data_IF_536920386841
#
_entry.id   IF_536920386841
#
_cell.length_a   1.000
_cell.length_b   1.000
_cell.length_c   1.000
_cell.angle_alpha   90.00
_cell.angle_beta   90.00
_cell.angle_gamma   90.00
#
_symmetry.space_group_name_H-M   'P 1'
#
loop_
_entity.id
_entity.type
_entity.pdbx_description
1 polymer ?
#
# COMPACT_ATOMS: atom_id res chain seq x y z
N UNK A 1 -2.37 3.55 -23.97
CA UNK A 1 -1.66 4.34 -23.16
C UNK A 1 -1.36 3.21 -21.82
N UNK A 2 0.18 3.29 -21.26
CA UNK A 2 0.59 2.55 -20.06
C UNK A 2 -0.13 3.24 -19.22
N UNK A 3 -0.76 2.91 -18.72
CA UNK A 3 -1.74 3.42 -17.07
C UNK A 3 -1.22 4.42 -16.66
N UNK A 4 -1.17 5.49 -16.30
CA UNK A 4 -0.51 6.19 -15.45
C UNK A 4 -0.34 5.79 -13.65
N UNK A 5 -0.72 4.72 -13.19
CA UNK A 5 0.01 3.95 -12.15
C UNK A 5 1.16 3.11 -12.54
N UNK A 6 0.93 2.17 -13.46
CA UNK A 6 2.34 2.01 -13.97
C UNK A 6 3.64 2.20 -14.14
N UNK A 7 3.32 3.87 -14.56
CA UNK A 7 4.36 4.97 -14.58
C UNK A 7 5.08 5.10 -13.13
N UNK A 8 4.37 5.70 -12.45
CA UNK A 8 4.76 5.74 -10.89
C UNK A 8 5.10 4.74 -10.30
N UNK A 9 4.16 3.62 -10.06
CA UNK A 9 5.35 1.93 -9.68
C UNK A 9 6.36 1.95 -10.19
N UNK A 10 6.70 2.38 -11.66
CA UNK A 10 8.23 2.17 -12.40
C UNK A 10 9.19 2.93 -11.48
N UNK A 11 8.74 4.39 -11.40
CA UNK A 11 9.14 5.70 -10.77
C UNK A 11 9.38 5.18 -9.09
N UNK A 12 8.56 4.85 -8.39
CA UNK A 12 8.35 4.10 -7.25
C UNK A 12 9.83 2.74 -6.95
N UNK A 13 9.92 1.75 -8.07
CA UNK A 13 10.90 1.03 -7.87
C UNK A 13 12.48 1.54 -8.05
N UNK A 14 12.35 2.76 -9.09
CA UNK A 14 13.55 3.26 -9.34
C UNK A 14 13.98 4.24 -8.18
N UNK A 15 13.01 4.43 -6.96
CA UNK A 15 13.55 6.24 -6.16
C UNK A 15 13.28 6.80 -6.63
N UNK A 16 12.97 7.31 -7.62
CA UNK A 16 12.72 8.77 -8.53
C UNK A 16 11.46 9.53 -8.38
N UNK A 17 10.76 8.80 -7.54
CA UNK A 17 9.15 9.09 -7.05
C UNK A 17 9.62 10.71 -6.25
N UNK A 18 8.48 11.43 -6.44
CA UNK A 18 8.38 12.75 -6.22
C UNK A 18 7.75 12.59 -4.41
N UNK A 19 7.78 12.64 -3.62
CA UNK A 19 6.93 12.20 -2.25
C UNK A 19 5.83 13.23 -2.21
N UNK A 20 6.14 14.76 -2.50
CA UNK A 20 5.29 15.54 -2.54
C UNK A 20 4.25 15.57 -3.66
N UNK A 21 4.57 14.71 -4.01
CA UNK A 21 3.60 14.54 -5.52
C UNK A 21 2.56 13.07 -5.67
N UNK A 22 3.03 12.36 -4.54
CA UNK A 22 2.37 10.87 -3.93
C UNK A 22 1.55 11.17 -3.02
N UNK A 23 0.16 11.02 -3.61
CA UNK A 23 -0.91 11.37 -2.88
C UNK A 23 -1.55 9.62 -2.27
N UNK A 24 -2.48 9.74 -1.10
CA UNK A 24 -2.97 8.04 -0.81
C UNK A 24 -4.06 7.71 -1.62
N UNK A 25 -4.21 8.43 -2.94
CA UNK A 25 -4.89 7.68 -3.98
C UNK A 25 -4.05 7.09 -4.70
N UNK A 26 -2.84 7.57 -4.94
CA UNK A 26 -1.67 6.90 -5.67
C UNK A 26 -1.18 6.14 -5.24
N UNK A 27 -1.14 5.82 -3.73
CA UNK A 27 -0.39 4.87 -3.50
C UNK A 27 -1.84 3.50 -3.32
N UNK A 28 -2.48 3.55 -3.17
CA UNK A 28 -3.82 2.27 -3.59
C UNK A 28 -3.71 2.03 -5.05
N UNK A 29 -3.88 3.21 -6.11
CA UNK A 29 -3.26 3.17 -7.30
C UNK A 29 -1.98 1.81 -8.11
N UNK A 30 -0.92 2.57 -7.12
CA UNK A 30 0.20 1.82 -8.26
C UNK A 30 -0.36 0.54 -7.01
N UNK A 31 -0.52 0.25 -6.03
CA UNK A 31 -0.68 -1.20 -5.35
C UNK A 31 -1.02 -2.18 -6.17
N UNK A 32 -2.50 -1.27 -6.88
CA UNK A 32 -2.98 -2.30 -7.67
C UNK A 32 -2.48 -2.65 -9.01
N UNK A 33 -1.90 -1.64 -9.60
CA UNK A 33 -0.75 -1.52 -10.58
C UNK A 33 0.28 -2.74 -10.28
N UNK A 34 0.77 -3.00 -9.26
CA UNK A 34 1.22 -4.16 -8.78
C UNK A 34 1.17 -5.26 -9.15
N UNK A 35 -0.18 -5.23 -8.48
CA UNK A 35 -0.94 -6.52 -8.18
C UNK A 35 -1.47 -7.15 -9.16
N UNK A 36 -1.60 -6.42 -10.39
CA UNK A 36 -1.63 -6.88 -11.80
C UNK A 36 -0.78 -7.36 -12.72
N UNK A 37 0.41 -7.15 -12.18
CA UNK A 37 1.74 -7.51 -12.98
C UNK A 37 2.35 -8.50 -12.31
N UNK A 38 2.51 -8.60 -10.87
CA UNK A 38 3.10 -9.60 -9.81
C UNK A 38 2.15 -10.91 -9.42
N UNK A 39 2.62 -11.52 -8.90
CA UNK A 39 1.98 -12.27 -7.74
C UNK A 39 2.02 -11.47 -6.24
N UNK A 40 0.75 -12.02 -5.47
CA UNK A 40 0.46 -11.22 -4.19
C UNK A 40 2.31 -10.58 -3.41
N UNK A 41 3.06 -11.91 -3.42
CA UNK A 41 4.23 -11.84 -2.22
C UNK A 41 5.42 -11.02 -3.35
N UNK A 42 5.40 -11.10 -4.79
CA UNK A 42 6.66 -10.29 -5.37
C UNK A 42 5.93 -8.70 -5.15
N UNK A 43 4.67 -8.50 -5.56
CA UNK A 43 3.51 -7.21 -5.47
C UNK A 43 3.66 -6.75 -3.91
N UNK A 44 3.63 -7.40 -3.23
CA UNK A 44 3.85 -6.92 -1.42
C UNK A 44 5.04 -6.60 -1.39
N UNK A 45 6.41 -7.62 -1.80
CA UNK A 45 7.59 -6.85 -1.74
C UNK A 45 8.41 -5.43 -2.37
N UNK A 46 7.65 -5.52 -3.29
CA UNK A 46 7.99 -4.28 -4.27
C UNK A 46 6.99 -3.25 -3.46
N UNK A 47 5.84 -3.11 -3.45
CA UNK A 47 5.65 -2.18 -3.06
C UNK A 47 6.34 -1.49 -1.45
N UNK A 48 6.41 -2.92 -0.64
CA UNK A 48 6.73 -2.45 0.64
C UNK A 48 8.76 -1.97 0.66
N UNK A 49 9.48 -2.22 -0.26
CA UNK A 49 10.40 -1.32 -0.36
C UNK A 49 10.73 -0.37 -1.16
N UNK A 50 9.57 -0.47 -2.10
CA UNK A 50 9.23 1.25 -2.96
C UNK A 50 9.23 2.48 -1.90
N UNK A 51 7.71 1.95 -0.84
CA UNK A 51 7.75 3.07 0.02
C UNK A 51 8.60 3.24 1.37
N UNK A 52 9.04 1.87 1.66
CA UNK A 52 10.44 2.58 2.47
C UNK A 52 11.65 3.07 1.79
N UNK A 53 11.79 2.71 0.83
CA UNK A 53 12.86 3.52 0.17
C UNK A 53 12.39 5.27 -0.20
N UNK A 54 10.87 5.63 -0.54
CA UNK A 54 10.27 6.79 -0.63
C UNK A 54 10.28 7.76 0.97
N UNK A 55 9.90 7.08 1.70
CA UNK A 55 9.98 7.52 2.94
C UNK A 55 11.41 7.71 3.56
N UNK A 56 12.21 6.98 3.23
CA UNK A 56 14.01 7.25 3.65
C UNK A 56 14.10 8.69 2.94
N UNK A 57 13.84 8.58 1.38
CA UNK A 57 14.72 9.75 0.67
C UNK A 57 13.66 11.29 0.79
N UNK A 58 12.41 11.19 1.29
CA UNK A 58 11.84 12.45 1.88
C UNK A 58 12.29 12.58 3.12
N UNK A 59 13.39 11.80 4.05
CA UNK A 59 14.43 12.41 5.51
C UNK A 59 12.87 11.93 6.41
N UNK A 60 12.51 10.88 6.35
CA UNK A 60 10.90 10.33 7.62
C UNK A 60 10.80 9.10 7.38
N UNK A 61 11.66 8.35 7.62
CA UNK A 61 11.63 7.07 7.58
C UNK A 61 10.65 6.05 8.32
N UNK A 62 10.55 7.30 9.57
CA UNK A 62 9.23 6.69 10.43
C UNK A 62 7.99 6.43 10.34
N UNK A 63 7.69 7.31 8.90
CA UNK A 63 6.37 7.22 8.33
C UNK A 63 5.81 6.00 7.72
N UNK A 64 7.49 5.15 7.61
CA UNK A 64 6.60 3.74 7.22
C UNK A 64 6.17 3.03 7.87
N UNK A 65 5.06 2.21 7.93
CA UNK A 65 4.72 1.20 8.84
C UNK A 65 4.46 -0.11 8.15
N UNK A 66 5.16 -1.10 8.48
CA UNK A 66 5.12 -2.26 7.83
C UNK A 66 3.92 -2.80 8.12
N UNK A 67 2.75 -3.16 8.94
CA UNK A 67 1.74 -3.77 9.60
C UNK A 67 0.74 -2.85 8.62
N UNK A 68 0.66 -1.95 8.53
CA UNK A 68 -0.36 -0.65 7.42
C UNK A 68 0.10 -1.20 6.10
N UNK A 69 1.31 -1.00 5.45
CA UNK A 69 1.47 -1.48 4.22
C UNK A 69 0.42 -3.39 3.82
N UNK A 70 1.36 -4.09 4.80
CA UNK A 70 1.22 -5.44 4.67
C UNK A 70 -0.37 -5.36 4.48
N UNK A 71 -1.04 -4.61 5.22
CA UNK A 71 -2.54 -5.23 5.91
C UNK A 71 -3.36 -4.45 4.17
N UNK A 72 -2.99 -3.29 4.12
CA UNK A 72 -3.34 -2.44 3.25
C UNK A 72 -3.54 -3.11 1.67
N UNK A 73 -2.29 -3.77 1.29
CA UNK A 73 -1.73 -4.53 0.28
C UNK A 73 -2.53 -5.84 -0.09
N UNK A 74 -2.92 -6.56 1.34
CA UNK A 74 -3.59 -7.63 1.58
C UNK A 74 -5.50 -7.44 0.90
N UNK A 75 -5.73 -6.64 1.70
CA UNK A 75 -6.99 -6.18 1.55
C UNK A 75 -7.35 -5.63 -0.04
N UNK A 76 -6.27 -5.03 -0.44
CA UNK A 76 -6.30 -4.50 -1.83
C UNK A 76 -6.62 -5.57 -3.08
N UNK A 77 -5.75 -7.14 -2.58
CA UNK A 77 -6.07 -8.32 -3.39
C UNK A 77 -6.73 -8.88 -3.01
N UNK A 78 -7.11 -9.05 -1.79
CA UNK A 78 -8.28 -9.74 -1.74
C UNK A 78 -9.56 -9.21 -2.51
N UNK A 79 -9.78 -7.71 -2.23
CA UNK A 79 -10.99 -6.88 -2.93
C UNK A 79 -10.94 -7.15 -4.83
N UNK A 80 -9.80 -7.38 -5.40
CA UNK A 80 -9.32 -7.62 -6.61
C UNK A 80 -9.87 -8.78 -7.55
N UNK A 81 -10.03 -9.98 -6.43
CA UNK A 81 -10.64 -11.37 -6.30
C UNK A 81 -12.04 -11.23 -6.74
N UNK A 82 -13.06 -9.91 -6.37
CA UNK A 82 -14.70 -9.67 -6.82
C UNK A 82 -14.79 -9.55 -8.35
N UNK A 83 -13.80 -8.93 -9.01
CA UNK A 83 -13.52 -8.56 -10.43
C UNK A 83 -12.61 -7.88 -10.45
N UNK A 84 -12.48 -8.22 -12.26
CA UNK A 84 -11.52 -7.36 -12.97
C UNK A 84 -11.41 -6.08 -13.79
N UNK A 85 -10.68 -5.52 -13.86
CA UNK A 85 -10.91 -4.23 -14.33
C UNK A 85 -9.77 -3.16 -14.36
N UNK A 86 -9.48 -1.78 -15.38
CA UNK A 86 -8.43 -0.87 -14.91
C UNK A 86 -8.19 -0.69 -13.48
N UNK A 87 -7.42 0.08 -12.66
CA UNK A 87 -7.10 0.60 -12.04
C UNK A 87 -8.12 1.74 -11.01
N UNK A 88 -8.87 2.26 -11.97
CA UNK A 88 -9.61 3.35 -12.14
C UNK A 88 -11.02 2.72 -11.72
N UNK A 89 -11.50 1.91 -12.31
CA UNK A 89 -12.50 1.11 -12.19
C UNK A 89 -12.17 0.20 -10.35
N UNK A 90 -11.33 0.19 -10.20
CA UNK A 90 -11.22 -0.68 -8.73
C UNK A 90 -10.90 0.63 -7.77
N UNK A 91 -10.87 2.05 -8.24
CA UNK A 91 -10.71 3.18 -7.15
C UNK A 91 -12.08 3.71 -7.05
N UNK A 92 -12.74 3.52 -8.00
CA UNK A 92 -14.07 3.91 -7.82
C UNK A 92 -15.15 2.92 -7.36
N UNK A 93 -14.89 1.70 -7.89
CA UNK A 93 -15.41 0.33 -6.86
C UNK A 93 -15.19 0.54 -5.42
N UNK A 94 -13.77 1.51 -4.88
CA UNK A 94 -13.46 0.86 -3.49
C UNK A 94 -13.16 2.29 -2.80
N UNK A 95 -14.15 3.08 -2.60
CA UNK A 95 -14.12 4.65 -2.22
C UNK A 95 -13.55 4.72 -0.43
N UNK A 96 -13.90 3.87 0.04
CA UNK A 96 -13.49 4.10 1.68
C UNK A 96 -12.13 3.12 1.49
N UNK A 97 -11.14 2.95 1.01
CA UNK A 97 -9.62 2.67 0.60
C UNK A 97 -9.13 4.08 0.53
N UNK A 98 -9.86 5.00 0.04
CA UNK A 98 -9.41 6.47 -0.30
C UNK A 98 -9.56 7.62 0.82
N UNK A 99 -10.71 7.38 1.62
CA UNK A 99 -11.14 8.52 2.49
C UNK A 99 -11.27 7.91 4.26
N UNK A 100 -11.12 6.76 4.14
CA UNK A 100 -11.52 6.32 5.43
C UNK A 100 -10.20 5.38 5.93
N UNK A 101 -10.64 4.92 7.35
CA UNK A 101 -9.40 3.80 7.54
C UNK A 101 -9.83 2.63 7.80
N UNK A 102 -9.46 1.64 6.21
CA UNK A 102 -10.36 0.46 5.96
C UNK A 102 -9.78 -0.73 7.23
N UNK A 103 -8.39 -0.28 7.95
CA UNK A 103 -8.30 -1.17 8.84
C UNK A 103 -8.69 -0.88 10.36
N UNK A 104 -9.55 -0.40 10.43
CA UNK A 104 -9.69 0.65 11.94
C UNK A 104 -10.72 -0.46 12.64
N UNK A 105 -11.35 -1.62 11.97
CA UNK A 105 -12.33 -2.72 12.38
C UNK A 105 -11.61 -3.90 12.26
N UNK A 106 -10.26 -3.77 11.97
CA UNK A 106 -9.39 -4.71 11.62
C UNK A 106 -8.30 -5.08 12.98
N UNK A 107 -7.69 -3.92 13.35
CA UNK A 107 -6.90 -3.66 14.02
C UNK A 107 -7.21 -3.18 15.64
N UNK A 108 -6.72 -3.81 16.94
CA UNK A 108 -7.25 -2.38 17.72
C UNK A 108 -6.36 -1.54 17.76
N UNK A 109 -6.77 -0.37 18.41
CA UNK A 109 -6.62 0.76 18.93
C UNK A 109 -5.22 0.74 18.93
N UNK A 110 -4.23 1.54 18.42
CA UNK A 110 -2.32 1.34 18.42
C UNK A 110 -1.61 0.12 18.26
N UNK A 111 -2.72 -1.32 18.35
CA UNK A 111 -1.93 -1.92 17.78
C UNK A 111 -0.89 -2.15 16.47
N UNK A 112 -1.53 -1.58 15.12
CA UNK A 112 -0.66 -1.61 14.38
C UNK A 112 0.76 -0.35 14.27
N UNK A 113 0.59 0.38 15.45
CA UNK A 113 1.37 1.71 15.76
C UNK A 113 2.67 1.46 16.61
N UNK A 114 2.68 0.62 17.43
CA UNK A 114 3.80 -0.03 17.98
C UNK A 114 5.06 0.04 17.78
N UNK A 115 6.20 -0.18 17.88
CA UNK A 115 7.67 -0.11 17.70
C UNK A 115 7.76 -1.08 16.73
N UNK A 116 7.41 -2.57 17.29
CA UNK A 116 7.00 -3.85 16.64
C UNK A 116 6.29 -3.70 15.25
N UNK A 117 5.16 -3.48 15.40
CA UNK A 117 4.11 -3.00 14.61
C UNK A 117 4.42 -2.56 12.91
N UNK A 118 5.52 -1.25 13.27
CA UNK A 118 6.24 -0.76 12.22
C UNK A 118 7.34 -1.25 11.79
N UNK A 119 7.79 -2.08 12.40
CA UNK A 119 9.45 -3.29 11.57
C UNK A 119 8.86 -4.05 11.11
N UNK A 120 7.72 -4.86 11.54
CA UNK A 120 7.24 -6.51 11.47
C UNK A 120 5.37 -6.40 11.39
N UNK A 121 4.84 -7.01 10.32
CA UNK A 121 3.53 -6.77 10.20
C UNK A 121 2.65 -7.92 11.39
N UNK A 122 1.98 -7.57 12.38
CA UNK A 122 2.01 -8.07 13.02
C UNK A 122 0.57 -8.40 12.66
N UNK A 123 -0.27 -9.97 13.10
CA UNK A 123 -1.57 -10.41 13.01
C UNK A 123 -2.77 -9.34 13.81
N UNK A 124 -3.95 -9.25 13.07
CA UNK A 124 -4.67 -8.27 13.91
C UNK A 124 -5.18 -9.55 15.38
N UNK A 125 -5.22 -8.17 16.72
CA UNK A 125 -5.58 -8.91 18.08
C UNK A 125 -4.46 -9.82 18.68
N UNK A 126 -3.35 -10.59 17.99
CA UNK A 126 -2.71 -10.98 18.20
C UNK A 126 -1.43 -10.25 19.51
N UNK A 127 -1.50 -10.34 20.87
CA UNK A 127 -0.80 -9.64 21.24
C UNK A 127 0.44 -10.68 21.59
N UNK A 128 1.81 -9.83 21.62
CA UNK A 128 2.96 -10.11 21.21
C UNK A 128 3.53 -10.07 23.27
#
# INVERSE_FOLDING_TARGET
>A
MSDPYDRMLAALDAGTLDPAAFSHRDHVGVTVAALKQDDFYDALARIACGLQRLAGNAGVPEKFNATVTFAFVSLIAQRMEDGGGSVEDFLEGNPDLLSGNPLAGLYPEGQADTPLAKRVPVLPGVQG
#
